data_IF_481555278872
#
_entry.id   IF_481555278872
#
_cell.length_a   1.000
_cell.length_b   1.000
_cell.length_c   1.000
_cell.angle_alpha   90.00
_cell.angle_beta   90.00
_cell.angle_gamma   90.00
#
_symmetry.space_group_name_H-M   'P 1'
#
loop_
_entity.id
_entity.type
_entity.pdbx_description
1 polymer ?
#
# COMPACT_ATOMS: atom_id res chain seq x y z
N UNK A 1 -33.58 -13.67 11.18
CA UNK A 1 -32.41 -14.89 11.72
C UNK A 1 -31.31 -14.58 11.17
N UNK A 2 -30.52 -14.17 12.82
CA UNK A 2 -28.84 -14.45 12.74
C UNK A 2 -27.71 -14.76 11.41
N UNK A 3 -27.58 -14.13 10.71
CA UNK A 3 -26.69 -15.20 9.60
C UNK A 3 -26.01 -15.66 10.06
N UNK A 4 -25.53 -16.86 10.08
CA UNK A 4 -24.29 -17.68 10.50
C UNK A 4 -23.58 -17.95 9.85
N UNK A 5 -22.62 -17.94 9.78
CA UNK A 5 -20.79 -18.34 8.91
C UNK A 5 -20.05 -19.35 9.67
N UNK A 6 -19.48 -20.10 9.04
CA UNK A 6 -18.24 -21.60 9.36
C UNK A 6 -17.06 -20.57 9.57
N UNK A 7 -16.90 -19.13 8.84
CA UNK A 7 -15.96 -18.39 8.87
C UNK A 7 -16.24 -16.59 8.85
N UNK A 8 -16.28 -15.89 10.01
CA UNK A 8 -16.06 -14.74 10.01
C UNK A 8 -14.22 -14.19 9.78
N UNK A 9 -14.05 -13.23 8.52
CA UNK A 9 -12.94 -12.53 8.25
C UNK A 9 -12.98 -11.52 8.56
N UNK A 10 -11.91 -10.67 9.07
CA UNK A 10 -11.35 -9.66 9.86
C UNK A 10 -10.77 -8.86 9.28
N UNK A 11 -11.29 -8.07 8.20
CA UNK A 11 -9.92 -7.07 6.73
C UNK A 11 -9.68 -8.06 5.76
N UNK A 12 -10.31 -7.83 4.88
CA UNK A 12 -9.95 -7.73 3.08
C UNK A 12 -8.45 -7.54 2.53
N UNK A 13 -7.29 -7.32 3.30
CA UNK A 13 -6.28 -7.54 3.05
C UNK A 13 -5.53 -8.63 2.44
N UNK A 14 -4.09 -8.74 2.34
CA UNK A 14 -3.82 -9.84 1.53
C UNK A 14 -4.14 -11.23 2.22
N UNK A 15 -3.72 -11.52 3.58
CA UNK A 15 -4.02 -12.62 4.37
C UNK A 15 -5.58 -12.56 4.19
N UNK A 16 -6.15 -12.07 4.57
CA UNK A 16 -8.04 -12.25 4.43
C UNK A 16 -8.42 -12.54 3.39
N UNK A 17 -8.18 -12.13 2.32
CA UNK A 17 -8.68 -12.38 1.10
C UNK A 17 -8.03 -14.24 0.28
N UNK A 18 -6.70 -14.03 1.07
CA UNK A 18 -6.42 -15.49 0.38
C UNK A 18 -7.28 -16.39 1.44
N UNK A 19 -7.25 -16.37 2.76
CA UNK A 19 -8.18 -17.02 3.22
C UNK A 19 -9.52 -17.50 3.40
N UNK A 20 -10.04 -16.04 2.87
CA UNK A 20 -11.75 -16.53 2.60
C UNK A 20 -11.89 -17.12 1.46
N UNK A 21 -11.15 -16.61 0.38
CA UNK A 21 -11.11 -17.85 -1.09
C UNK A 21 -10.68 -19.08 -0.82
N UNK A 22 -9.90 -19.34 -0.05
CA UNK A 22 -9.56 -20.96 -0.25
C UNK A 22 -10.74 -21.39 1.33
N UNK A 23 -11.19 -20.89 2.13
CA UNK A 23 -12.15 -21.48 2.45
C UNK A 23 -13.61 -22.14 2.22
N UNK A 24 -13.82 -20.33 0.93
CA UNK A 24 -15.12 -20.80 0.34
C UNK A 24 -14.92 -22.03 -0.81
N UNK A 25 -13.66 -22.13 -1.60
CA UNK A 25 -13.43 -22.90 -2.26
C UNK A 25 -13.45 -24.90 -1.66
N UNK A 26 -13.44 -24.63 -0.37
CA UNK A 26 -13.51 -25.93 0.47
C UNK A 26 -15.20 -26.06 0.98
N UNK A 27 -15.86 -25.58 0.39
CA UNK A 27 -17.66 -25.55 0.78
C UNK A 27 -18.10 -25.03 2.03
N UNK A 28 -17.16 -23.77 3.07
CA UNK A 28 -17.28 -23.34 3.69
C UNK A 28 -17.87 -21.78 3.57
N UNK A 29 -19.41 -21.64 4.68
CA UNK A 29 -19.35 -20.43 4.23
C UNK A 29 -18.84 -19.30 4.95
N UNK A 30 -18.15 -18.97 4.06
CA UNK A 30 -17.41 -17.58 4.71
C UNK A 30 -18.14 -16.07 4.09
N UNK A 31 -17.84 -15.04 5.78
CA UNK A 31 -17.87 -14.42 4.90
C UNK A 31 -16.83 -12.78 5.63
N UNK A 32 -16.16 -11.68 4.46
CA UNK A 32 -15.43 -11.21 4.88
C UNK A 32 -16.19 -9.65 5.42
N UNK A 33 -15.13 -9.45 6.51
CA UNK A 33 -15.21 -7.55 6.69
C UNK A 33 -14.48 -6.73 6.13
N UNK A 34 -14.90 -5.65 5.61
CA UNK A 34 -13.68 -4.25 4.98
C UNK A 34 -14.62 -3.30 5.41
N UNK A 35 -13.58 -2.70 6.07
CA UNK A 35 -13.95 -1.28 6.42
C UNK A 35 -13.82 0.05 5.41
N UNK A 36 -12.44 -0.42 4.44
CA UNK A 36 -12.39 0.42 3.19
C UNK A 36 -12.43 -0.17 1.88
N UNK A 37 -11.13 -0.48 1.87
CA UNK A 37 -11.66 -1.05 -0.15
C UNK A 37 -10.91 -2.30 0.18
N UNK A 38 -10.98 -3.41 -0.24
CA UNK A 38 -11.01 -5.02 -0.52
C UNK A 38 -9.25 -4.84 -1.39
N UNK A 39 -8.75 -5.36 -0.92
CA UNK A 39 -7.23 -5.81 -1.29
C UNK A 39 -6.21 -5.06 -0.16
N UNK A 40 -6.53 -4.23 0.75
CA UNK A 40 -6.10 -3.92 1.97
C UNK A 40 -4.45 -3.03 0.99
N UNK A 41 -3.85 -2.61 2.34
CA UNK A 41 -2.75 -1.93 2.04
C UNK A 41 -1.60 -2.62 0.81
N UNK A 42 -1.11 -3.52 0.84
CA UNK A 42 -0.61 -3.73 -0.47
C UNK A 42 -1.32 -3.00 -2.33
N UNK A 43 -2.46 -3.36 -1.91
CA UNK A 43 -2.99 -3.45 -3.56
C UNK A 43 -3.83 -1.92 -3.73
N UNK A 44 -3.86 -1.34 -2.66
CA UNK A 44 -4.41 0.08 -2.34
C UNK A 44 -3.90 1.21 -1.65
N UNK A 45 -2.67 0.96 -1.44
CA UNK A 45 -1.82 2.06 -0.65
C UNK A 45 -0.56 1.40 -0.42
N UNK A 46 -0.11 0.57 -0.85
CA UNK A 46 1.31 -0.02 -0.30
C UNK A 46 2.16 -0.71 -1.84
N UNK A 47 2.21 -2.25 -2.20
CA UNK A 47 3.12 -2.40 -2.67
C UNK A 47 2.69 -2.27 -4.34
N UNK A 48 1.63 -2.66 -4.64
CA UNK A 48 1.20 -1.92 -6.00
C UNK A 48 1.28 -0.38 -6.33
N UNK A 49 0.72 0.48 -6.08
CA UNK A 49 1.02 2.00 -6.13
C UNK A 49 2.03 2.17 -6.02
N UNK A 50 3.29 1.86 -5.53
CA UNK A 50 4.51 2.01 -5.03
C UNK A 50 5.09 1.33 -6.36
N UNK A 51 5.03 0.56 -6.64
CA UNK A 51 5.65 -0.06 -7.87
C UNK A 51 5.38 0.58 -9.01
N UNK A 52 4.15 0.61 -9.38
CA UNK A 52 4.16 1.62 -10.30
C UNK A 52 4.61 2.59 -10.50
N UNK A 53 4.89 3.31 -9.14
CA UNK A 53 5.74 4.89 -9.66
C UNK A 53 7.33 4.53 -9.27
N UNK A 54 7.70 3.59 -8.85
CA UNK A 54 9.15 3.31 -9.48
C UNK A 54 8.95 2.34 -10.86
N UNK A 55 8.34 1.81 -11.35
CA UNK A 55 8.13 1.83 -12.90
C UNK A 55 8.39 2.91 -13.51
N UNK A 56 7.53 4.16 -13.01
CA UNK A 56 7.63 5.63 -13.74
C UNK A 56 8.86 5.86 -13.97
N UNK A 57 9.34 5.98 -12.73
CA UNK A 57 10.75 6.57 -12.20
C UNK A 57 12.10 6.37 -12.95
N UNK A 58 11.69 4.64 -13.15
CA UNK A 58 13.07 4.44 -14.05
C UNK A 58 12.98 5.06 -15.45
N UNK A 59 12.26 5.22 -15.87
CA UNK A 59 11.99 6.03 -17.56
C UNK A 59 12.55 7.19 -17.58
N UNK A 60 13.49 7.46 -16.29
CA UNK A 60 14.55 8.61 -16.19
C UNK A 60 15.89 8.23 -16.59
N UNK A 61 15.67 7.06 -16.47
CA UNK A 61 17.04 5.95 -16.14
C UNK A 61 17.70 5.79 -17.67
N UNK A 62 16.17 5.18 -18.11
CA UNK A 62 15.69 4.50 -19.80
C UNK A 62 16.28 6.10 -20.62
N UNK A 63 15.68 7.19 -20.36
CA UNK A 63 15.85 8.30 -21.18
C UNK A 63 17.30 8.07 -21.42
N UNK A 64 18.51 8.67 -20.32
CA UNK A 64 20.09 8.52 -20.22
C UNK A 64 20.31 7.71 -21.30
N UNK A 65 19.65 6.10 -20.82
CA UNK A 65 20.34 5.06 -21.79
C UNK A 65 20.43 5.27 -23.04
N UNK A 66 19.31 5.82 -23.57
CA UNK A 66 18.52 5.50 -25.08
C UNK A 66 19.07 5.71 -26.44
N UNK A 67 20.66 6.80 -26.03
CA UNK A 67 20.83 7.55 -26.78
C UNK A 67 22.42 6.37 -27.33
N UNK A 68 23.03 6.00 -26.50
CA UNK A 68 23.78 4.51 -26.51
C UNK A 68 23.49 3.14 -27.35
N UNK A 69 21.86 3.49 -27.23
CA UNK A 69 21.20 2.37 -27.92
C UNK A 69 20.53 2.99 -29.76
N UNK A 70 21.12 4.44 -30.28
CA UNK A 70 20.70 4.38 -31.25
C UNK A 70 18.86 5.14 -31.21
N UNK A 71 18.79 5.77 -30.21
CA UNK A 71 17.61 6.38 -30.18
C UNK A 71 17.84 7.94 -29.93
N UNK A 72 17.20 8.62 -30.54
CA UNK A 72 17.30 9.78 -30.59
C UNK A 72 16.01 10.78 -29.77
N UNK A 73 16.90 11.36 -28.94
CA UNK A 73 15.71 12.34 -27.69
C UNK A 73 16.16 13.34 -27.96
N UNK A 74 14.73 14.42 -28.84
CA UNK A 74 14.98 16.04 -29.31
C UNK A 74 14.60 16.66 -28.23
N UNK A 75 14.22 16.85 -27.20
CA UNK A 75 14.05 17.40 -26.06
C UNK A 75 14.00 16.39 -24.79
N UNK A 76 14.30 17.30 -24.03
CA UNK A 76 14.98 16.62 -22.25
C UNK A 76 12.89 16.24 -22.26
N UNK A 77 12.95 14.70 -21.74
CA UNK A 77 12.07 14.45 -20.84
C UNK A 77 10.96 14.93 -19.90
N UNK A 78 10.11 15.36 -19.57
CA UNK A 78 9.46 15.79 -18.46
C UNK A 78 8.81 15.04 -17.87
N UNK A 79 7.85 14.87 -16.55
CA UNK A 79 7.06 14.04 -15.75
C UNK A 79 6.05 14.91 -15.30
N UNK A 80 4.73 14.16 -15.40
CA UNK A 80 3.94 14.86 -15.08
C UNK A 80 3.29 13.85 -13.80
N UNK A 81 3.64 14.52 -12.56
CA UNK A 81 2.82 13.73 -11.76
C UNK A 81 1.18 13.83 -11.40
N UNK A 82 0.34 14.23 -11.64
CA UNK A 82 -1.15 14.34 -12.09
C UNK A 82 -1.56 13.13 -12.83
N UNK A 83 -1.04 13.23 -13.98
CA UNK A 83 -1.00 11.80 -14.84
C UNK A 83 -0.81 10.82 -14.42
N UNK A 84 0.46 10.52 -13.96
CA UNK A 84 1.05 9.08 -13.22
C UNK A 84 -0.12 8.95 -11.85
N UNK A 85 -0.12 9.82 -10.88
CA UNK A 85 -1.64 9.68 -9.89
C UNK A 85 -2.86 8.87 -10.70
N UNK A 86 -3.39 9.93 -11.59
CA UNK A 86 -4.67 9.20 -12.47
C UNK A 86 -4.57 7.87 -12.93
N UNK A 87 -3.16 7.56 -13.76
CA UNK A 87 -2.79 6.32 -14.40
C UNK A 87 -3.17 5.01 -13.07
N UNK A 88 -2.08 5.76 -11.91
CA UNK A 88 -2.04 4.54 -10.92
C UNK A 88 -3.48 4.45 -10.30
N UNK A 89 -4.46 5.24 -10.20
CA UNK A 89 -5.60 5.10 -9.26
C UNK A 89 -6.65 4.68 -10.23
N UNK A 90 -6.34 5.07 -11.71
CA UNK A 90 -7.46 3.97 -12.32
C UNK A 90 -6.85 2.06 -12.31
N UNK A 91 -5.31 2.19 -12.45
CA UNK A 91 -5.09 0.55 -11.70
C UNK A 91 -5.55 0.17 -10.93
N UNK A 92 -5.45 0.71 -9.66
CA UNK A 92 -5.94 0.25 -8.31
C UNK A 92 -7.23 -0.12 -8.00
N UNK A 93 -7.62 0.81 -8.68
CA UNK A 93 -9.52 1.07 -8.86
C UNK A 93 -10.04 -0.56 -9.69
N UNK A 94 -9.65 -0.97 -10.91
CA UNK A 94 -9.30 -2.21 -11.40
C UNK A 94 -8.76 -3.06 -10.62
N UNK A 95 -8.03 -3.44 -10.44
CA UNK A 95 -7.16 -4.34 -8.77
C UNK A 95 -8.62 -4.38 -8.18
N UNK A 96 -8.69 -3.46 -7.57
CA UNK A 96 -9.84 -3.35 -6.45
C UNK A 96 -11.46 -4.09 -6.99
N UNK A 97 -11.59 -4.34 -7.94
CA UNK A 97 -12.94 -5.29 -8.79
C UNK A 97 -12.42 -6.32 -8.90
N UNK A 98 -11.63 -6.63 -9.35
CA UNK A 98 -10.73 -8.01 -9.38
C UNK A 98 -11.08 -8.53 -8.47
N UNK A 99 -10.46 -8.14 -7.30
CA UNK A 99 -10.55 -8.89 -5.85
C UNK A 99 -11.90 -9.37 -5.65
N UNK A 100 -12.37 -7.82 -5.21
CA UNK A 100 -14.13 -8.18 -5.17
C UNK A 100 -14.93 -9.71 -5.90
N UNK A 101 -14.98 -9.16 -7.18
CA UNK A 101 -15.25 -10.45 -8.50
C UNK A 101 -15.08 -11.86 -7.84
N UNK A 102 -13.11 -12.12 -7.80
CA UNK A 102 -12.59 -13.03 -7.17
C UNK A 102 -13.22 -13.86 -5.87
N UNK A 103 -13.75 -12.93 -4.94
CA UNK A 103 -14.32 -13.42 -3.98
C UNK A 103 -15.51 -13.81 -3.69
N UNK A 104 -16.62 -12.99 -4.58
CA UNK A 104 -18.29 -12.99 -5.37
C UNK A 104 -17.79 -14.22 -5.86
N UNK A 105 -16.93 -14.75 -6.88
CA UNK A 105 -16.99 -16.03 -7.80
C UNK A 105 -17.15 -17.19 -7.03
N UNK A 106 -16.04 -17.58 -5.86
CA UNK A 106 -16.33 -18.43 -4.83
C UNK A 106 -17.08 -18.19 -3.34
N UNK A 107 -18.57 -17.16 -3.91
CA UNK A 107 -19.27 -17.22 -2.63
C UNK A 107 -18.85 -16.97 -1.40
N UNK A 108 -18.10 -15.85 -1.40
CA UNK A 108 -17.55 -15.47 -0.13
C UNK A 108 -18.79 -14.45 -0.06
N UNK A 109 -19.17 -13.60 1.14
CA UNK A 109 -19.97 -12.74 1.31
C UNK A 109 -18.87 -11.69 2.46
N UNK A 110 -19.32 -10.57 1.47
CA UNK A 110 -18.45 -9.20 1.59
C UNK A 110 -19.10 -8.31 2.74
N UNK A 111 -19.04 -8.08 3.31
CA UNK A 111 -19.84 -6.62 3.78
C UNK A 111 -18.39 -5.77 4.50
N UNK A 112 -19.11 -4.11 3.46
CA UNK A 112 -18.15 -3.31 3.72
C UNK A 112 -18.80 -2.47 4.57
N UNK A 113 -18.12 -3.03 6.47
CA UNK A 113 -18.16 -2.30 7.43
C UNK A 113 -17.07 -2.77 7.92
N UNK A 114 -17.04 -1.72 9.12
CA UNK A 114 -16.28 -2.05 10.74
C UNK A 114 -17.45 -2.97 11.35
N UNK A 115 -16.31 -3.99 12.27
CA UNK A 115 -16.54 -5.14 12.93
C UNK A 115 -15.97 -4.61 14.20
N UNK A 116 -16.73 -4.89 15.74
CA UNK A 116 -15.89 -5.14 16.68
C UNK A 116 -16.99 -6.43 17.06
N UNK A 117 -16.09 -7.34 17.79
CA UNK A 117 -16.48 -8.53 18.80
C UNK A 117 -17.59 -8.29 19.65
N UNK A 118 -18.97 -8.75 19.51
CA UNK A 118 -20.13 -8.30 20.67
C UNK A 118 -19.69 -9.31 21.62
N UNK A 119 -19.60 -10.68 21.28
CA UNK A 119 -18.90 -11.81 22.30
C UNK A 119 -17.75 -12.94 21.32
N UNK A 120 -17.58 -13.65 21.86
CA UNK A 120 -16.74 -14.62 21.63
C UNK A 120 -17.55 -15.79 20.16
N UNK A 121 -18.70 -15.15 19.64
CA UNK A 121 -19.28 -16.31 18.62
C UNK A 121 -19.96 -15.10 17.73
N UNK A 122 -19.96 -13.79 18.28
CA UNK A 122 -20.96 -12.68 17.31
C UNK A 122 -19.93 -11.34 17.16
N UNK A 123 -19.83 -10.94 15.85
CA UNK A 123 -19.83 -9.57 15.44
C UNK A 123 -20.85 -8.51 15.55
N UNK A 124 -20.40 -7.16 16.17
CA UNK A 124 -21.63 -6.16 15.87
C UNK A 124 -20.78 -4.95 14.67
N UNK A 125 -21.73 -5.07 13.57
CA UNK A 125 -21.64 -4.15 12.41
C UNK A 125 -21.36 -2.42 13.04
N UNK A 126 -21.14 -1.44 12.75
CA UNK A 126 -20.67 -0.47 13.15
C UNK A 126 -21.54 0.46 13.21
N UNK A 127 -21.78 0.41 11.35
CA UNK A 127 -22.83 1.07 10.66
C UNK A 127 -24.42 0.97 10.83
N UNK A 128 -24.31 -0.33 10.58
CA UNK A 128 -26.27 -1.30 10.15
C UNK A 128 -26.38 -1.39 11.67
N UNK A 129 -25.55 -1.63 12.60
CA UNK A 129 -26.01 -2.43 14.66
C UNK A 129 -26.36 -3.74 14.03
N UNK A 130 -26.07 -4.05 12.59
CA UNK A 130 -26.23 -5.86 12.88
C UNK A 130 -25.47 -6.71 13.24
N UNK A 131 -25.90 -7.61 14.31
CA UNK A 131 -25.40 -8.64 14.51
C UNK A 131 -25.39 -9.57 13.95
N UNK A 132 -23.68 -10.41 13.57
CA UNK A 132 -23.41 -11.72 12.58
C UNK A 132 -23.14 -12.70 13.43
N UNK A 133 -23.19 -13.90 13.25
CA UNK A 133 -22.06 -14.73 13.86
C UNK A 133 -21.43 -15.91 13.19
N UNK A 134 -20.56 -16.66 13.72
CA UNK A 134 -19.58 -17.37 13.04
C UNK A 134 -18.82 -18.37 14.08
N UNK A 135 -19.13 -19.92 13.42
CA UNK A 135 -18.21 -20.85 14.09
C UNK A 135 -16.38 -20.56 14.71
N UNK A 136 -16.05 -19.97 13.35
CA UNK A 136 -14.47 -19.49 13.98
C UNK A 136 -14.27 -17.89 13.32
N UNK A 137 -13.33 -16.95 13.79
CA UNK A 137 -12.61 -15.66 13.58
C UNK A 137 -11.75 -15.79 12.55
N UNK A 138 -11.26 -15.40 11.44
CA UNK A 138 -9.76 -14.75 11.17
C UNK A 138 -9.24 -13.52 11.63
N UNK A 139 -8.44 -13.06 12.18
CA UNK A 139 -8.10 -11.49 12.23
C UNK A 139 -6.88 -11.45 11.15
N UNK A 140 -7.23 -10.14 10.70
CA UNK A 140 -6.28 -9.87 9.65
C UNK A 140 -6.64 -8.59 9.15
N UNK A 141 -6.61 -7.78 10.16
CA UNK A 141 -6.47 -6.33 10.21
C UNK A 141 -5.49 -5.47 9.57
N UNK A 142 -4.42 -6.35 9.52
CA UNK A 142 -3.33 -5.44 9.56
C UNK A 142 -2.57 -4.46 10.14
N UNK A 143 -1.76 -3.75 9.59
CA UNK A 143 -1.16 -2.53 10.23
C UNK A 143 -1.94 -1.13 9.83
N UNK A 144 -1.36 -0.52 10.74
CA UNK A 144 -1.36 1.15 10.67
C UNK A 144 -0.04 1.90 10.23
N UNK A 145 0.34 3.04 9.84
CA UNK A 145 1.49 3.63 10.02
C UNK A 145 1.63 4.46 11.06
N UNK A 146 2.90 4.04 12.08
CA UNK A 146 3.16 5.17 13.24
C UNK A 146 3.33 6.57 12.74
N UNK A 147 3.49 7.07 13.36
CA UNK A 147 4.00 8.74 13.55
C UNK A 147 4.75 8.73 14.84
N UNK A 148 5.95 8.96 14.37
CA UNK A 148 6.67 9.65 15.37
C UNK A 148 6.06 10.81 16.49
N UNK A 149 6.20 10.51 17.91
CA UNK A 149 5.60 11.26 19.11
C UNK A 149 6.70 12.41 19.41
N UNK A 150 6.53 13.57 18.45
CA UNK A 150 7.18 14.86 18.10
C UNK A 150 6.53 16.36 17.78
N UNK A 151 6.67 17.06 18.47
CA UNK A 151 6.28 18.57 17.75
C UNK A 151 6.43 18.82 16.46
N UNK A 152 5.15 19.39 15.98
CA UNK A 152 4.71 18.62 14.42
C UNK A 152 4.11 17.96 13.93
N UNK A 153 4.18 16.79 14.31
CA UNK A 153 4.12 15.88 13.71
C UNK A 153 2.49 15.76 13.02
N UNK A 154 1.52 16.58 13.47
CA UNK A 154 0.71 16.79 12.52
C UNK A 154 0.72 17.54 11.03
N UNK A 155 1.89 18.25 10.71
CA UNK A 155 1.91 18.40 9.97
C UNK A 155 2.61 17.98 8.72
N UNK A 156 3.12 16.09 9.37
CA UNK A 156 3.39 15.15 8.61
C UNK A 156 2.26 14.84 7.85
N UNK A 157 2.41 14.10 6.67
CA UNK A 157 1.70 13.05 6.13
C UNK A 157 2.32 11.85 6.27
N UNK A 158 1.76 10.44 6.37
CA UNK A 158 2.73 9.05 6.20
C UNK A 158 2.35 8.50 4.71
N UNK A 159 2.89 7.33 4.66
CA UNK A 159 2.28 6.14 3.60
C UNK A 159 1.07 6.13 2.70
N UNK A 160 0.42 6.20 3.48
CA UNK A 160 -0.86 5.96 3.42
C UNK A 160 -1.20 6.98 2.88
N UNK A 161 -1.34 8.41 3.28
CA UNK A 161 -1.57 9.58 2.68
C UNK A 161 -1.00 9.94 1.26
N UNK A 162 0.40 9.82 1.47
CA UNK A 162 1.23 9.86 0.51
C UNK A 162 0.84 9.17 -1.50
N UNK A 163 0.18 7.95 -1.07
CA UNK A 163 -0.23 7.87 -2.14
C UNK A 163 -2.00 8.28 -2.44
N UNK A 164 -2.68 9.19 -1.95
CA UNK A 164 -3.53 10.09 -2.04
C UNK A 164 -3.60 11.65 -2.49
N UNK A 165 -2.29 11.58 -2.02
CA UNK A 165 -1.90 13.17 -2.73
C UNK A 165 -1.64 12.91 -4.44
N UNK A 166 -2.66 13.95 -5.03
CA UNK A 166 -2.79 14.43 -6.49
C UNK A 166 -1.49 15.55 -7.25
N UNK A 167 -0.98 15.97 -6.07
CA UNK A 167 -0.35 17.43 -6.18
C UNK A 167 0.94 16.82 -4.94
N UNK A 168 1.74 16.99 -5.30
CA UNK A 168 3.18 16.80 -4.26
C UNK A 168 4.26 18.27 -4.82
N UNK A 169 4.89 18.87 -3.37
CA UNK A 169 5.75 19.68 -3.45
C UNK A 169 7.05 19.57 -4.48
N UNK A 170 7.65 20.21 -4.66
CA UNK A 170 9.15 20.24 -5.44
C UNK A 170 9.94 19.48 -4.49
N UNK A 171 9.54 20.50 -2.75
CA UNK A 171 10.98 19.82 -2.14
C UNK A 171 10.03 19.06 -1.09
N UNK A 172 10.59 17.66 -0.94
CA UNK A 172 10.48 16.67 0.35
C UNK A 172 10.75 16.00 1.12
N UNK A 173 11.12 16.37 2.30
CA UNK A 173 11.77 15.59 3.47
C UNK A 173 10.86 14.54 3.81
N UNK A 174 11.64 13.30 3.95
CA UNK A 174 11.27 12.32 4.48
C UNK A 174 12.06 11.79 5.73
N UNK A 175 11.25 11.36 6.83
CA UNK A 175 12.25 11.31 8.24
C UNK A 175 11.73 9.69 8.41
N UNK A 176 12.95 8.95 8.24
CA UNK A 176 13.03 7.69 8.46
C UNK A 176 14.10 7.10 7.80
N UNK A 177 14.72 5.72 8.15
CA UNK A 177 15.91 5.07 7.54
C UNK A 177 15.42 3.47 7.06
N UNK A 178 14.25 3.20 7.08
CA UNK A 178 13.49 1.81 6.29
C UNK A 178 13.37 1.83 4.89
N UNK A 179 12.98 0.36 4.65
CA UNK A 179 12.86 0.56 3.59
C UNK A 179 12.08 1.17 2.68
N UNK A 180 10.33 1.67 3.58
CA UNK A 180 9.74 2.45 2.78
C UNK A 180 9.93 4.10 2.22
N UNK A 181 10.62 4.69 3.74
CA UNK A 181 11.51 5.44 2.94
C UNK A 181 12.66 6.11 2.36
N UNK A 182 13.55 4.70 2.04
CA UNK A 182 14.40 4.43 0.78
C UNK A 182 13.74 4.69 -0.47
N UNK A 183 12.48 3.45 -0.61
CA UNK A 183 11.60 3.54 -2.01
C UNK A 183 11.18 4.95 -2.31
N UNK A 184 10.19 5.77 -1.19
CA UNK A 184 10.25 6.88 -1.57
C UNK A 184 11.26 7.74 -1.98
N UNK A 185 12.06 7.75 -1.51
CA UNK A 185 13.60 9.32 -1.68
C UNK A 185 13.60 9.12 -2.90
N UNK A 186 14.42 7.11 -3.14
CA UNK A 186 15.28 7.11 -4.65
C UNK A 186 13.83 7.38 -5.50
N UNK A 187 12.41 6.60 -5.54
CA UNK A 187 11.62 7.18 -6.66
C UNK A 187 11.47 8.77 -7.22
N UNK A 188 11.27 9.02 -5.93
CA UNK A 188 11.17 11.10 -6.45
C UNK A 188 11.82 11.55 -6.85
N UNK A 189 13.06 11.33 -6.07
CA UNK A 189 14.60 11.64 -7.03
C UNK A 189 14.47 11.64 -7.87
N UNK A 190 14.49 10.13 -8.54
CA UNK A 190 14.31 9.42 -9.93
C UNK A 190 13.03 10.63 -10.59
N UNK A 191 12.12 10.78 -10.35
CA UNK A 191 11.40 11.62 -10.68
C UNK A 191 11.40 13.45 -10.67
N UNK A 192 12.48 13.88 -10.79
CA UNK A 192 13.11 15.42 -10.62
C UNK A 192 12.27 16.23 -9.50
N UNK A 193 12.01 15.01 -8.20
CA UNK A 193 12.17 16.32 -6.69
C UNK A 193 13.17 16.40 -5.72
N UNK A 194 13.06 17.57 -5.28
CA UNK A 194 14.36 17.58 -4.23
C UNK A 194 14.09 16.81 -3.08
N UNK A 195 14.78 16.05 -2.91
CA UNK A 195 14.65 14.90 -1.66
C UNK A 195 15.47 15.25 -0.42
N UNK A 196 14.79 15.38 0.58
CA UNK A 196 15.98 15.22 1.98
C UNK A 196 15.47 13.91 2.75
N UNK A 197 16.00 13.02 3.07
CA UNK A 197 16.16 12.21 3.72
C UNK A 197 16.92 12.02 5.13
N UNK A 198 16.20 12.53 6.05
CA UNK A 198 16.30 12.78 7.46
C UNK A 198 16.07 11.65 7.99
N UNK A 199 17.40 10.98 8.48
CA UNK A 199 17.89 9.85 9.39
C UNK A 199 18.36 9.72 10.77
N UNK A 200 17.92 9.39 12.08
CA UNK A 200 18.35 9.27 13.27
C UNK A 200 19.80 8.54 13.46
N UNK A 201 19.78 8.16 13.22
CA UNK A 201 21.48 7.61 13.07
C UNK A 201 22.24 7.17 11.48
N UNK A 202 23.66 7.15 11.77
CA UNK A 202 24.29 7.39 10.69
C UNK A 202 24.21 5.62 9.83
N UNK A 203 23.68 5.05 10.01
CA UNK A 203 23.19 3.28 9.01
C UNK A 203 21.69 4.08 8.84
N UNK A 204 21.70 3.10 8.15
CA UNK A 204 20.04 2.74 7.16
C UNK A 204 19.72 1.31 6.98
N UNK A 205 18.29 0.96 7.13
CA UNK A 205 17.97 -0.41 7.04
C UNK A 205 18.51 -1.01 8.18
N UNK A 206 18.67 -0.79 9.54
CA UNK A 206 19.20 -1.38 10.47
C UNK A 206 18.77 -2.60 10.94
N UNK A 207 17.69 -3.06 10.22
CA UNK A 207 16.88 -4.53 10.63
C UNK A 207 17.54 -5.80 9.23
N UNK A 208 18.34 -5.03 8.26
CA UNK A 208 18.80 -5.79 6.93
C UNK A 208 19.88 -6.27 7.49
N UNK A 209 20.66 -7.25 6.68
CA UNK A 209 22.20 -6.67 6.49
C UNK A 209 22.76 -5.97 6.13
N UNK A 210 24.43 -5.71 7.04
CA UNK A 210 24.74 -4.24 7.00
C UNK A 210 25.11 -3.75 5.54
N UNK A 211 26.08 -4.66 5.22
CA UNK A 211 26.60 -4.41 4.03
C UNK A 211 25.84 -4.03 2.60
N UNK A 212 24.44 -4.29 2.77
CA UNK A 212 22.85 -3.97 1.75
C UNK A 212 22.95 -2.72 2.43
N UNK A 213 22.83 -1.94 3.73
CA UNK A 213 22.47 -0.92 4.03
C UNK A 213 23.53 0.07 3.50
N UNK A 214 25.21 0.11 3.80
CA UNK A 214 25.83 0.53 3.38
C UNK A 214 25.90 0.67 1.82
N UNK A 215 25.87 -0.07 1.20
CA UNK A 215 26.00 -0.16 -0.05
C UNK A 215 24.66 1.06 -0.82
N UNK A 216 23.27 0.60 0.02
CA UNK A 216 22.42 1.44 -0.47
C UNK A 216 22.52 2.97 -0.02
N UNK A 217 23.25 3.22 1.07
CA UNK A 217 23.26 4.71 1.70
C UNK A 217 24.67 5.11 0.60
N UNK A 218 25.97 4.62 -0.50
CA UNK A 218 26.17 4.93 -0.83
C UNK A 218 26.01 5.30 -2.01
N UNK A 219 24.92 4.54 -2.77
CA UNK A 219 24.26 4.88 -3.77
C UNK A 219 23.25 6.42 -3.53
N UNK A 220 22.69 6.35 -2.84
CA UNK A 220 21.84 6.92 -1.63
C UNK A 220 23.03 8.98 -2.14
N UNK A 221 23.95 8.54 -1.66
CA UNK A 221 24.91 9.80 -1.78
C UNK A 221 25.17 10.31 -3.10
N UNK A 222 25.42 9.26 -4.10
CA UNK A 222 25.94 9.55 -5.30
C UNK A 222 24.84 10.09 -6.03
N UNK A 223 23.50 9.92 -6.04
CA UNK A 223 22.34 10.16 -6.80
C UNK A 223 22.17 11.76 -6.21
N UNK A 224 22.78 12.43 -5.50
CA UNK A 224 22.53 13.91 -4.92
C UNK A 224 22.22 15.28 -5.76
#
# INVERSE_FOLDING_TARGET
MKKKYDYIVVGAGSAGVRFARLMATKGYKVCILEKSRVGGTCVIRGCVPKKLYVYASNFKDYFSDATSFGWRISKEPTHNWSKLFSSKNKEITRLNKIYIKNLERVGVTIIQEEGSFYNSNSIVLKKSKKIISAKKFIISTGSTPSMPNIPGRELAINSDQFFEMKKIPKNISIVGSGYIALEFAFLLKNLNYNVNLIVRKKTILNEFDKDIGTRILQSAIRKK
#
